data_IF_533252482830
#
_entry.id   IF_533252482830
#
_cell.length_a   1.000
_cell.length_b   1.000
_cell.length_c   1.000
_cell.angle_alpha   90.00
_cell.angle_beta   90.00
_cell.angle_gamma   90.00
#
_symmetry.space_group_name_H-M   'P 1'
#
loop_
_entity.id
_entity.type
_entity.pdbx_description
1 polymer ?
#
# COMPACT_ATOMS: atom_id res chain seq x y z
N UNK A 1 -8.49 20.93 -2.38
CA UNK A 1 -6.97 20.45 -1.85
C UNK A 1 -6.77 19.00 -1.92
N UNK A 2 -5.77 18.62 -2.32
CA UNK A 2 -5.65 17.01 -2.09
C UNK A 2 -5.25 16.90 -0.39
N UNK A 3 -4.42 17.45 0.10
CA UNK A 3 -4.26 16.88 1.56
C UNK A 3 -5.85 16.77 2.33
N UNK A 4 -6.74 17.84 2.22
CA UNK A 4 -7.58 18.02 2.62
C UNK A 4 -8.77 17.29 2.59
N UNK A 5 -9.32 16.48 0.95
CA UNK A 5 -9.86 15.65 0.77
C UNK A 5 -8.95 14.08 1.23
N UNK A 6 -7.80 13.97 1.55
CA UNK A 6 -7.40 12.46 1.99
C UNK A 6 -7.62 12.70 3.39
N UNK A 7 -7.84 13.84 4.44
CA UNK A 7 -8.05 13.95 5.45
C UNK A 7 -9.53 13.78 5.75
N UNK A 8 -10.45 14.09 4.85
CA UNK A 8 -11.77 14.15 5.22
C UNK A 8 -12.12 12.43 4.31
N UNK A 9 -11.08 11.71 3.82
CA UNK A 9 -11.82 10.53 3.20
C UNK A 9 -10.88 9.07 3.86
N UNK A 10 -9.79 8.94 3.42
CA UNK A 10 -9.21 8.09 3.68
C UNK A 10 -8.37 8.02 4.47
N UNK A 11 -8.08 9.05 5.27
CA UNK A 11 -7.67 9.08 7.02
C UNK A 11 -7.95 8.51 8.28
N UNK A 12 -7.66 7.86 8.93
CA UNK A 12 -8.04 7.11 10.36
C UNK A 12 -6.65 5.90 9.88
N UNK A 13 -8.18 5.10 10.87
CA UNK A 13 -7.57 3.50 11.49
C UNK A 13 -8.47 2.81 10.80
N UNK A 14 -7.75 2.15 9.85
CA UNK A 14 -8.49 0.75 9.23
C UNK A 14 -7.81 -0.62 9.67
N UNK A 15 -8.50 -1.60 9.74
CA UNK A 15 -8.53 -3.29 10.06
C UNK A 15 -8.45 -3.67 8.52
N UNK A 16 -8.13 -4.66 8.44
CA UNK A 16 -7.94 -5.88 7.47
C UNK A 16 -9.34 -6.44 7.50
N UNK A 17 -10.02 -6.81 6.36
CA UNK A 17 -10.95 -7.45 6.06
C UNK A 17 -10.59 -8.75 5.62
N UNK A 18 -10.62 -8.65 4.13
CA UNK A 18 -10.25 -9.79 3.38
C UNK A 18 -9.25 -9.32 2.33
N UNK A 19 -8.13 -9.95 1.72
CA UNK A 19 -7.20 -10.02 0.72
C UNK A 19 -8.35 -11.27 -0.40
N UNK A 20 -7.78 -11.04 -1.69
CA UNK A 20 -8.32 -11.06 -3.08
C UNK A 20 -7.02 -11.40 -3.64
N UNK A 21 -6.81 -12.78 -4.20
CA UNK A 21 -5.74 -12.99 -5.40
C UNK A 21 -4.32 -12.55 -4.18
N UNK A 22 -4.40 -12.89 -2.78
CA UNK A 22 -2.96 -12.24 -2.29
C UNK A 22 -1.75 -13.43 -2.80
N UNK A 23 -1.93 -14.47 -2.54
CA UNK A 23 -1.15 -15.80 -2.55
C UNK A 23 -0.52 -15.28 -4.54
N UNK A 24 -1.30 -15.77 -5.35
CA UNK A 24 -0.85 -14.92 -7.21
C UNK A 24 0.44 -13.93 -6.63
N UNK A 25 -0.13 -12.59 -6.17
CA UNK A 25 0.46 -11.44 -5.91
C UNK A 25 2.26 -11.91 -5.55
N UNK A 26 1.85 -12.59 -4.22
CA UNK A 26 3.07 -12.72 -3.52
C UNK A 26 4.11 -13.41 -4.61
N UNK A 27 3.56 -14.36 -5.10
CA UNK A 27 4.14 -15.21 -5.45
C UNK A 27 4.87 -14.75 -7.25
N UNK A 28 4.10 -13.92 -7.66
CA UNK A 28 4.83 -13.23 -8.91
C UNK A 28 5.80 -12.21 -8.31
N UNK A 29 6.19 -11.43 -7.26
CA UNK A 29 7.16 -10.68 -6.57
C UNK A 29 8.11 -11.62 -6.00
N UNK A 30 8.22 -13.20 -6.05
CA UNK A 30 8.79 -13.94 -5.84
C UNK A 30 8.95 -14.49 -4.39
N UNK A 31 8.00 -14.09 -3.14
CA UNK A 31 7.77 -15.01 -1.46
C UNK A 31 8.10 -16.19 -1.70
N UNK A 32 8.53 -16.62 -0.77
CA UNK A 32 7.98 -18.48 -1.11
C UNK A 32 7.29 -18.59 -0.25
N UNK A 33 6.86 -19.89 -0.37
CA UNK A 33 5.50 -20.52 0.15
C UNK A 33 5.11 -20.64 1.56
N UNK A 34 6.15 -21.13 2.54
CA UNK A 34 5.67 -20.58 4.12
C UNK A 34 5.80 -18.97 4.13
N UNK A 35 6.11 -18.43 3.94
CA UNK A 35 6.22 -16.61 3.76
C UNK A 35 4.95 -16.38 3.49
N UNK A 36 4.16 -17.26 1.80
CA UNK A 36 2.58 -16.41 1.84
C UNK A 36 1.42 -17.28 2.57
N UNK A 37 2.21 -18.25 3.26
CA UNK A 37 1.24 -18.64 3.79
C UNK A 37 0.92 -17.98 5.29
N UNK A 38 1.98 -17.31 5.87
CA UNK A 38 1.92 -16.68 7.17
C UNK A 38 1.46 -15.20 7.04
N UNK A 39 1.64 -14.92 5.72
CA UNK A 39 0.63 -13.64 4.87
C UNK A 39 -0.55 -13.53 5.20
N UNK A 40 -0.75 -14.48 4.51
CA UNK A 40 -2.63 -15.01 3.79
C UNK A 40 -3.38 -15.29 5.39
N UNK A 41 -2.55 -15.74 7.13
CA UNK A 41 -3.28 -15.97 7.73
C UNK A 41 -3.02 -14.93 9.06
N UNK A 42 -2.43 -13.88 8.48
CA UNK A 42 -2.15 -12.85 9.56
C UNK A 42 -3.16 -11.69 9.42
N UNK A 43 -3.14 -10.68 10.39
CA UNK A 43 -3.92 -9.82 10.44
C UNK A 43 -2.97 -8.86 10.46
N UNK A 44 -4.15 -7.20 9.90
CA UNK A 44 -3.59 -6.08 9.70
C UNK A 44 -4.26 -4.65 10.26
N UNK A 45 -3.66 -4.02 10.51
CA UNK A 45 -4.04 -2.70 10.85
C UNK A 45 -3.06 -1.58 9.62
N UNK A 46 -3.79 -0.17 9.47
CA UNK A 46 -3.21 0.78 8.83
C UNK A 46 -3.76 1.94 9.05
N UNK A 47 -3.28 2.84 9.50
CA UNK A 47 -3.39 4.35 9.93
C UNK A 47 -2.80 5.49 8.95
N UNK A 48 -4.01 5.56 8.31
CA UNK A 48 -3.34 6.95 7.35
C UNK A 48 -3.55 8.60 8.05
N UNK A 49 -2.72 9.43 8.21
CA UNK A 49 -2.97 10.62 8.44
C UNK A 49 -2.31 11.70 7.75
N UNK A 50 -2.80 13.13 7.61
CA UNK A 50 -2.14 14.07 7.23
C UNK A 50 -1.33 14.77 8.39
N UNK A 51 -0.38 15.22 8.33
CA UNK A 51 0.63 15.74 9.28
C UNK A 51 1.50 16.90 8.46
N UNK A 52 0.53 18.30 8.61
CA UNK A 52 1.33 19.11 8.26
C UNK A 52 0.97 19.46 6.33
N UNK A 53 2.26 18.98 5.78
CA UNK A 53 1.87 18.63 4.48
C UNK A 53 2.48 17.21 3.71
N UNK A 54 2.07 16.49 4.94
CA UNK A 54 2.81 15.28 4.15
C UNK A 54 1.47 14.59 5.01
N UNK A 55 1.78 13.27 4.27
CA UNK A 55 0.59 12.36 4.46
C UNK A 55 1.71 10.54 5.40
N UNK A 56 1.22 10.43 5.90
CA UNK A 56 1.94 9.25 7.12
C UNK A 56 1.15 8.00 6.66
N UNK A 57 1.60 7.21 6.20
CA UNK A 57 0.93 5.91 6.58
C UNK A 57 2.06 4.74 7.83
N UNK A 58 0.62 4.43 8.52
CA UNK A 58 1.23 3.23 9.73
C UNK A 58 0.74 2.03 9.39
N UNK A 59 1.52 0.85 9.07
CA UNK A 59 0.86 -0.34 8.94
C UNK A 59 1.29 -1.45 10.06
N UNK A 60 0.77 -2.21 10.90
CA UNK A 60 0.64 -2.73 11.53
C UNK A 60 0.62 -4.42 11.11
N UNK A 61 1.47 -5.83 11.09
CA UNK A 61 1.14 -6.86 10.39
C UNK A 61 2.39 -7.49 10.59
N UNK A 62 2.11 -8.84 9.78
CA UNK A 62 3.43 -9.43 9.21
C UNK A 62 4.87 -8.87 9.54
N UNK A 63 5.04 -7.63 8.62
CA UNK A 63 5.76 -6.45 8.49
C UNK A 63 5.56 -4.78 8.70
N UNK A 64 5.98 -4.54 9.65
CA UNK A 64 5.62 -3.37 10.24
C UNK A 64 6.41 -2.35 9.18
N UNK A 65 5.33 -0.84 8.71
CA UNK A 65 5.83 0.27 8.18
C UNK A 65 5.43 1.02 8.60
N UNK A 66 6.10 2.36 8.71
CA UNK A 66 5.90 3.48 8.55
C UNK A 66 6.40 4.63 8.08
N UNK A 67 5.89 4.91 6.82
CA UNK A 67 6.22 5.99 6.01
C UNK A 67 5.19 7.27 5.66
N UNK A 68 6.09 8.20 5.47
CA UNK A 68 5.63 9.69 5.54
C UNK A 68 6.44 10.04 4.43
N UNK A 69 5.20 11.20 3.52
CA UNK A 69 5.69 11.56 2.10
C UNK A 69 4.89 12.74 1.85
N UNK A 70 5.30 13.48 0.80
CA UNK A 70 4.83 14.43 -0.01
C UNK A 70 4.26 14.41 -1.01
N UNK A 71 3.00 14.57 -1.61
CA UNK A 71 2.33 14.36 -2.78
C UNK A 71 3.29 14.77 -4.00
N UNK A 72 3.56 13.94 -4.75
CA UNK A 72 4.02 14.34 -5.99
C UNK A 72 5.39 13.95 -5.84
N UNK A 73 6.40 13.91 -4.74
CA UNK A 73 7.96 14.11 -4.59
C UNK A 73 8.15 12.44 -4.17
N UNK A 74 9.34 11.92 -5.06
CA UNK A 74 9.94 10.93 -4.92
C UNK A 74 10.52 10.03 -3.94
N UNK A 75 10.19 9.34 -3.30
CA UNK A 75 10.57 8.98 -2.07
C UNK A 75 11.58 7.50 -2.09
N UNK A 76 12.58 7.08 -1.62
CA UNK A 76 13.15 5.70 -1.08
C UNK A 76 11.88 5.04 -0.39
N UNK A 77 12.16 3.84 -0.82
CA UNK A 77 11.00 2.52 -0.53
C UNK A 77 11.69 1.26 -0.87
N UNK A 78 10.89 0.20 -0.53
CA UNK A 78 11.55 -1.15 -0.56
C UNK A 78 10.36 -2.04 -0.54
N UNK A 79 10.08 -2.83 -1.19
CA UNK A 79 9.24 -3.99 -1.84
C UNK A 79 9.49 -4.78 -0.39
N UNK A 80 8.36 -5.77 -0.31
CA UNK A 80 7.81 -6.52 1.18
C UNK A 80 9.14 -7.64 1.12
N UNK A 81 10.30 -7.80 0.20
CA UNK A 81 12.06 -8.54 0.35
C UNK A 81 12.81 -7.79 0.66
N UNK A 82 12.86 -6.82 0.55
CA UNK A 82 13.46 -5.09 1.28
C UNK A 82 14.43 -4.86 0.19
N UNK A 83 13.78 -4.77 -1.03
CA UNK A 83 14.46 -4.89 -2.45
C UNK A 83 14.45 -3.50 -2.58
N UNK A 84 15.33 -2.40 -3.16
CA UNK A 84 14.97 -0.82 -3.20
C UNK A 84 14.41 -1.02 -4.22
N UNK A 85 13.25 0.62 -3.70
CA UNK A 85 12.50 1.16 -4.89
C UNK A 85 12.19 2.11 -4.84
N UNK A 86 12.27 3.41 -5.73
CA UNK A 86 11.76 4.91 -5.61
C UNK A 86 10.17 5.16 -6.08
N UNK A 87 9.32 5.64 -5.28
CA UNK A 87 8.15 5.93 -5.27
C UNK A 87 7.84 6.99 -5.53
N UNK A 88 6.61 7.20 -5.62
CA UNK A 88 5.74 8.69 -6.18
C UNK A 88 4.22 8.35 -5.53
N UNK A 89 4.12 9.36 -4.42
CA UNK A 89 2.31 9.52 -4.62
C UNK A 89 1.31 10.30 -5.05
N UNK A 90 0.47 10.26 -5.44
CA UNK A 90 -0.30 11.25 -6.14
C UNK A 90 -1.73 11.10 -5.27
N UNK A 91 -2.64 12.53 -5.48
CA UNK A 91 -3.99 11.89 -4.77
C UNK A 91 -4.94 12.25 -6.51
N UNK A 92 -5.57 11.55 -7.19
CA UNK A 92 -6.14 11.62 -8.31
C UNK A 92 -7.42 11.18 -8.42
N UNK A 93 -8.73 12.22 -8.84
CA UNK A 93 -10.18 11.84 -8.55
C UNK A 93 -10.60 10.53 -7.23
N UNK A 94 -10.10 11.17 -5.97
CA UNK A 94 -10.86 10.49 -4.93
C UNK A 94 -9.60 9.29 -4.70
N UNK A 95 -8.39 9.47 -5.36
CA UNK A 95 -7.80 7.95 -5.13
C UNK A 95 -6.29 8.09 -4.54
N UNK A 96 -5.80 7.52 -3.63
CA UNK A 96 -4.41 8.11 -3.43
C UNK A 96 -3.52 6.36 -4.19
N UNK A 97 -2.68 7.21 -5.04
CA UNK A 97 -1.98 6.62 -5.90
C UNK A 97 -0.57 6.26 -6.32
N UNK A 98 0.27 5.10 -5.55
CA UNK A 98 1.48 5.06 -5.28
C UNK A 98 1.93 4.34 -6.61
N UNK A 99 3.16 4.52 -6.92
CA UNK A 99 3.60 3.78 -8.20
C UNK A 99 5.20 4.01 -7.87
N UNK A 100 5.51 2.62 -7.70
CA UNK A 100 6.86 2.34 -7.09
C UNK A 100 7.77 1.94 -8.53
N UNK A 101 9.09 2.35 -8.63
CA UNK A 101 9.85 1.12 -9.53
C UNK A 101 11.28 1.03 -9.28
N UNK A 102 11.82 -0.06 -9.56
CA UNK A 102 12.75 -0.56 -8.81
C UNK A 102 14.28 0.24 -9.11
N UNK A 103 14.93 0.69 -8.26
CA UNK A 103 16.39 0.90 -8.11
C UNK A 103 17.14 0.48 -9.35
N UNK A 104 18.37 1.02 -9.66
CA UNK A 104 19.33 0.66 -10.39
C UNK A 104 19.53 -0.79 -9.93
N UNK A 105 20.10 -2.00 -10.24
CA UNK A 105 20.27 -3.62 -9.79
C UNK A 105 19.07 -4.08 -8.93
N UNK A 106 18.55 -3.35 -8.55
CA UNK A 106 16.95 -4.12 -7.54
C UNK A 106 16.61 -5.16 -8.23
N UNK A 107 16.52 -6.23 -7.22
CA UNK A 107 15.28 -6.95 -7.64
C UNK A 107 13.66 -6.97 -7.98
N UNK A 108 13.23 -5.59 -7.32
CA UNK A 108 12.37 -5.70 -7.33
C UNK A 108 11.40 -5.17 -8.38
N UNK A 109 10.01 -5.63 -8.49
CA UNK A 109 9.48 -5.16 -9.68
C UNK A 109 8.68 -3.87 -9.44
N UNK A 110 8.37 -3.66 -10.79
CA UNK A 110 7.58 -2.02 -10.80
C UNK A 110 5.88 -2.29 -9.66
N UNK A 111 5.68 -1.74 -8.87
CA UNK A 111 4.71 -1.88 -8.68
C UNK A 111 3.38 -0.44 -8.45
N UNK A 112 1.82 -0.86 -8.29
CA UNK A 112 1.40 0.07 -8.10
C UNK A 112 0.14 0.10 -7.42
N UNK A 113 -0.13 1.04 -6.71
CA UNK A 113 -0.88 0.62 -5.06
C UNK A 113 -2.11 1.74 -5.17
N UNK A 114 -3.50 1.61 -5.67
CA UNK A 114 -4.11 2.28 -5.37
C UNK A 114 -5.56 1.91 -4.25
N UNK A 115 -5.65 3.30 -3.42
CA UNK A 115 -5.95 3.27 -2.08
C UNK A 115 -7.09 4.27 -2.58
N UNK A 116 -9.00 4.05 -2.00
CA UNK A 116 -9.94 4.96 -2.48
C UNK A 116 -11.13 3.84 -1.39
N UNK A 117 -12.05 4.68 -1.36
CA UNK A 117 -13.23 4.50 -0.39
C UNK A 117 -14.40 4.08 -1.29
N UNK A 118 -15.18 2.91 -0.80
CA UNK A 118 -16.36 2.17 -1.46
C UNK A 118 -17.37 2.00 -0.60
N UNK A 119 -18.23 2.90 -0.51
CA UNK A 119 -19.00 2.52 0.62
C UNK A 119 -18.47 3.01 1.97
N UNK A 120 -18.72 2.46 2.91
CA UNK A 120 -17.84 2.25 4.25
C UNK A 120 -16.11 1.38 4.22
N UNK A 121 -16.20 1.08 3.07
CA UNK A 121 -14.85 0.40 3.18
C UNK A 121 -13.51 0.66 2.34
N UNK A 122 -12.41 0.82 2.73
CA UNK A 122 -11.19 1.36 2.10
C UNK A 122 -10.71 -0.08 1.08
N UNK A 123 -10.62 0.55 0.06
CA UNK A 123 -10.29 -0.67 -0.86
C UNK A 123 -8.67 -0.06 -1.75
N UNK A 124 -8.15 -1.47 -1.38
CA UNK A 124 -6.31 -1.13 -1.63
C UNK A 124 -6.49 -2.13 -2.38
N UNK A 125 -5.92 -1.70 -4.22
CA UNK A 125 -5.70 -2.46 -5.05
C UNK A 125 -4.18 -2.27 -5.98
N UNK A 126 -3.41 -3.78 -5.43
CA UNK A 126 -2.10 -3.52 -5.63
C UNK A 126 -1.70 -4.59 -6.58
N UNK A 127 -0.78 -3.40 -7.82
CA UNK A 127 -0.70 -4.23 -8.96
C UNK A 127 1.16 -4.32 -9.60
N UNK A 128 1.25 -5.54 -10.09
CA UNK A 128 2.41 -6.16 -10.36
C UNK A 128 2.45 -6.68 -11.74
N UNK A 129 3.18 -6.14 -12.72
CA UNK A 129 3.11 -7.06 -14.34
C UNK A 129 1.98 -6.95 -14.29
N UNK A 130 1.07 -8.41 -14.27
CA UNK A 130 -0.44 -8.39 -15.17
C UNK A 130 -0.91 -9.20 -13.80
N UNK A 131 -0.68 -9.37 -12.83
CA UNK A 131 -1.01 -9.58 -11.77
C UNK A 131 -1.79 -8.59 -10.55
N UNK A 132 -2.97 -8.82 -10.30
CA UNK A 132 -3.09 -7.50 -9.31
C UNK A 132 -4.26 -8.58 -7.57
N UNK A 133 -3.74 -8.04 -6.80
CA UNK A 133 -4.21 -8.27 -5.43
C UNK A 133 -5.30 -7.05 -4.73
N UNK A 134 -6.35 -7.66 -3.94
CA UNK A 134 -6.86 -6.43 -3.65
C UNK A 134 -7.17 -6.59 -2.33
N UNK A 135 -7.21 -5.49 -1.07
CA UNK A 135 -7.45 -6.00 0.22
C UNK A 135 -8.31 -4.70 0.52
N UNK A 136 -9.14 -5.45 1.10
CA UNK A 136 -10.41 -4.81 1.65
C UNK A 136 -10.03 -4.74 3.26
N UNK A 137 -10.45 -2.74 4.10
CA UNK A 137 -10.13 -2.81 4.73
C UNK A 137 -11.70 -1.59 5.80
N UNK A 138 -11.96 -1.60 6.71
CA UNK A 138 -13.17 -1.78 7.35
C UNK A 138 -12.30 -0.60 8.53
N UNK A 139 -13.00 0.78 8.79
CA UNK A 139 -13.13 1.31 9.95
C UNK A 139 -13.17 0.98 11.13
N UNK A 140 -12.00 1.14 11.87
CA UNK A 140 -11.66 0.55 13.27
C UNK A 140 -12.75 1.19 14.19
#
# INVERSE_FOLDING_TARGET
>A
MALAEIGSSIAGTWVLVKNENMDDYLKEIGVNFVLRKIAAAASSTMTISVEGDQVRIITKGPKDSDTSFKLGEELESNDPQDNPMKATVIWEDGKLITTAKPTEGSKAKATRVERRIEGDQLIMDVSVNAVMMRRIWKKK
#
